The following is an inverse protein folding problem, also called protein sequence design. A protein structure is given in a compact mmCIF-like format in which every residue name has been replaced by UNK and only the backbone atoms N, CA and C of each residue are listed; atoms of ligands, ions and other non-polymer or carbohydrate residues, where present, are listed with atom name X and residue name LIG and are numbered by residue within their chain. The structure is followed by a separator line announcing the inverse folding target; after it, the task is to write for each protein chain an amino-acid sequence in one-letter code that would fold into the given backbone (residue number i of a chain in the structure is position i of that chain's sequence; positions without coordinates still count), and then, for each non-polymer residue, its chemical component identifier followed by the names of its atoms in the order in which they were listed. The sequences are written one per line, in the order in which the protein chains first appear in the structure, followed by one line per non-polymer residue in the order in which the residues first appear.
data_IF_737840275283
#
_entry.id   IF_737840275283
#
_cell.length_a   1.000
_cell.length_b   1.000
_cell.length_c   1.000
_cell.angle_alpha   90.00
_cell.angle_beta   90.00
_cell.angle_gamma   90.00
#
_symmetry.space_group_name_H-M   'P 1'
#
loop_
_entity.id
_entity.type
_entity.pdbx_description
1 polymer ?
#
# COMPACT_ATOMS: atom_id res chain seq x y z
N UNK A 1 -8.20 -13.12 19.62
CA UNK A 1 -6.37 -12.66 19.56
C UNK A 1 -6.81 -11.78 18.79
N UNK A 2 -5.78 -10.08 18.88
CA UNK A 2 -6.17 -9.28 18.05
C UNK A 2 -5.22 -9.47 16.90
N UNK A 3 -6.17 -9.00 16.08
CA UNK A 3 -5.09 -9.85 14.16
C UNK A 3 -6.35 -8.58 13.36
N UNK A 4 -5.54 -9.35 11.92
CA UNK A 4 -6.13 -8.02 10.89
C UNK A 4 -5.17 -7.00 10.81
N UNK A 5 -5.82 -6.01 10.10
CA UNK A 5 -5.51 -4.49 9.24
C UNK A 5 -5.92 -3.68 10.72
N UNK A 6 -6.66 -3.72 11.69
CA UNK A 6 -6.55 -3.06 12.72
C UNK A 6 -5.16 -3.42 13.99
N UNK A 7 -5.16 -4.36 13.84
CA UNK A 7 -4.12 -5.35 14.76
C UNK A 7 -2.84 -4.48 14.16
N UNK A 8 -2.72 -4.40 12.79
CA UNK A 8 -1.39 -3.74 11.99
C UNK A 8 -1.41 -2.41 12.75
N UNK A 9 -2.47 -1.12 12.32
CA UNK A 9 -2.48 -0.25 12.35
C UNK A 9 -2.23 0.23 14.18
N UNK A 10 -2.54 -0.72 15.18
CA UNK A 10 -1.59 -0.32 16.20
C UNK A 10 -0.61 -0.55 16.10
N UNK A 11 -0.09 -1.97 15.98
CA UNK A 11 1.21 -1.32 16.01
C UNK A 11 2.26 -0.84 15.17
N UNK A 12 1.68 -0.38 14.09
CA UNK A 12 2.62 0.65 13.39
C UNK A 12 2.51 2.18 14.03
N UNK A 13 1.45 2.10 14.51
CA UNK A 13 1.28 3.55 15.38
C UNK A 13 2.81 3.41 17.18
N UNK A 14 2.45 2.20 17.24
CA UNK A 14 2.85 1.92 18.48
C UNK A 14 4.75 1.96 18.18
N UNK A 15 5.02 1.31 17.17
CA UNK A 15 6.20 2.00 16.21
C UNK A 15 6.66 3.12 16.35
N UNK A 16 5.91 4.11 16.07
CA UNK A 16 6.27 5.25 16.29
C UNK A 16 5.97 5.84 16.95
N UNK A 17 5.08 6.17 18.29
CA UNK A 17 5.76 6.18 19.53
C UNK A 17 6.59 5.79 20.14
N UNK A 18 7.01 4.12 20.04
CA UNK A 18 7.99 3.83 20.90
C UNK A 18 8.87 3.48 19.75
N UNK A 19 9.84 3.95 18.94
CA UNK A 19 10.68 3.39 18.15
C UNK A 19 11.87 1.91 18.44
N UNK A 20 11.68 1.05 17.80
CA UNK A 20 12.98 0.21 17.72
C UNK A 20 13.97 0.46 17.20
N UNK A 21 15.11 0.24 18.10
CA UNK A 21 16.48 0.41 16.97
C UNK A 21 16.69 -1.07 16.27
N UNK A 22 16.97 -0.41 14.96
CA UNK A 22 16.67 -1.58 13.71
C UNK A 22 15.50 -2.18 12.82
N UNK A 23 14.60 -2.01 13.60
CA UNK A 23 13.42 -2.49 13.32
C UNK A 23 13.47 -1.93 11.69
N UNK A 24 12.68 -2.87 10.72
CA UNK A 24 12.45 -2.18 9.25
C UNK A 24 11.48 -1.54 9.38
N UNK A 25 10.47 -1.49 10.21
CA UNK A 25 9.11 -0.28 9.84
C UNK A 25 9.50 0.98 10.59
N UNK A 26 10.33 0.98 11.44
CA UNK A 26 11.06 2.63 11.92
C UNK A 26 11.82 3.07 10.86
N UNK A 27 12.71 2.12 10.41
CA UNK A 27 13.51 2.44 9.33
C UNK A 27 12.41 3.04 8.17
N UNK A 28 11.38 2.62 7.52
CA UNK A 28 10.54 2.77 6.84
C UNK A 28 9.70 4.31 7.40
N UNK A 29 9.21 4.48 8.14
CA UNK A 29 8.96 5.45 9.02
C UNK A 29 9.66 6.77 8.66
N UNK A 30 11.18 6.63 8.51
CA UNK A 30 12.05 7.80 9.13
C UNK A 30 12.07 8.11 7.15
N UNK A 31 12.44 6.96 6.48
CA UNK A 31 12.88 7.27 4.68
C UNK A 31 11.79 6.99 3.80
N UNK A 32 11.31 8.39 3.45
CA UNK A 32 10.09 8.91 2.15
C UNK A 32 10.47 7.95 1.15
N UNK A 33 11.63 8.31 0.62
CA UNK A 33 12.12 7.76 -0.71
C UNK A 33 12.39 6.16 -0.77
N UNK A 34 12.53 5.29 0.75
CA UNK A 34 12.38 3.97 0.72
C UNK A 34 11.24 3.38 0.95
N UNK A 35 10.25 4.31 1.36
CA UNK A 35 9.07 3.71 1.75
C UNK A 35 8.19 4.09 -0.15
N UNK A 36 8.26 4.93 -0.46
CA UNK A 36 7.99 5.54 -1.74
C UNK A 36 7.95 4.42 -2.77
N UNK A 37 9.78 4.14 -2.59
CA UNK A 37 9.87 2.70 -3.91
C UNK A 37 9.28 1.73 -3.74
N UNK A 38 9.43 1.12 -2.10
CA UNK A 38 9.22 -0.22 -1.54
C UNK A 38 7.16 -0.12 -2.22
N UNK A 39 6.57 0.64 -1.96
CA UNK A 39 5.06 0.94 -2.29
C UNK A 39 4.97 1.12 -3.99
N UNK A 40 6.24 1.28 -4.63
CA UNK A 40 5.53 1.53 -6.09
C UNK A 40 6.06 0.07 -6.61
N UNK A 41 7.15 -0.86 -5.83
CA UNK A 41 7.08 -2.00 -6.46
C UNK A 41 6.53 -2.98 -6.54
N UNK A 42 5.85 -3.15 -5.24
CA UNK A 42 4.47 -4.15 -4.56
C UNK A 42 2.94 -3.64 -5.03
N UNK A 43 3.17 -2.64 -5.46
CA UNK A 43 2.11 -2.07 -6.27
C UNK A 43 2.24 -2.73 -8.07
N UNK A 44 3.56 -3.02 -8.46
CA UNK A 44 3.74 -3.37 -9.55
C UNK A 44 3.25 -4.83 -9.71
N UNK A 45 4.34 -5.15 -8.60
CA UNK A 45 3.76 -7.24 -8.40
C UNK A 45 2.86 -7.36 -8.14
N UNK A 46 1.74 -6.74 -7.50
CA UNK A 46 0.49 -6.91 -7.59
C UNK A 46 -0.23 -7.35 -8.61
N UNK A 47 -0.15 -5.92 -9.50
CA UNK A 47 -0.42 -6.00 -11.20
C UNK A 47 -0.26 -7.57 -11.43
N UNK A 48 0.94 -8.03 -11.71
CA UNK A 48 2.03 -8.95 -12.44
C UNK A 48 0.98 -10.18 -12.10
N UNK A 49 1.10 -10.33 -10.81
CA UNK A 49 0.71 -11.21 -10.05
C UNK A 49 -0.37 -12.38 -10.77
N UNK A 50 -0.60 -13.22 -10.67
CA UNK A 50 -0.97 -14.62 -11.59
C UNK A 50 -2.08 -15.65 -10.77
N UNK A 51 -1.23 -15.97 -9.58
CA UNK A 51 -2.00 -17.29 -8.60
C UNK A 51 -1.90 -16.39 -7.70
N UNK A 52 -2.97 -17.58 -7.00
CA UNK A 52 -3.67 -16.68 -5.73
C UNK A 52 -2.79 -16.49 -4.10
N UNK A 53 -1.72 -17.47 -4.31
CA UNK A 53 -0.88 -16.75 -3.20
C UNK A 53 -0.17 -15.69 -3.23
N UNK A 54 0.50 -15.80 -5.09
CA UNK A 54 1.06 -15.00 -4.78
C UNK A 54 0.24 -13.27 -4.58
N UNK A 55 -1.00 -13.45 -5.38
CA UNK A 55 -1.91 -12.02 -5.14
C UNK A 55 -2.33 -11.93 -4.28
N UNK A 56 -2.48 -12.82 -3.03
CA UNK A 56 -2.55 -12.76 -1.49
C UNK A 56 -1.61 -11.93 -0.85
N UNK A 57 0.01 -12.22 -1.41
CA UNK A 57 1.32 -12.13 -0.62
C UNK A 57 1.31 -10.20 -1.28
N UNK A 58 1.29 -10.48 -2.34
CA UNK A 58 1.48 -8.91 -2.84
C UNK A 58 0.40 -7.62 -2.40
N UNK A 59 -0.66 -8.41 -2.21
CA UNK A 59 -1.58 -7.45 -1.64
C UNK A 59 -1.60 -7.22 -0.35
N UNK A 60 -1.07 -7.85 0.74
CA UNK A 60 -1.04 -7.98 2.40
C UNK A 60 0.43 -6.86 2.25
N UNK A 61 1.54 -6.86 1.12
CA UNK A 61 2.85 -6.31 1.26
C UNK A 61 2.11 -4.73 1.04
N UNK A 62 1.14 -4.57 -0.25
CA UNK A 62 0.63 -2.80 -0.80
C UNK A 62 -0.06 -2.66 0.41
N UNK A 63 -1.00 -3.25 1.34
CA UNK A 63 -1.94 -3.08 2.05
C UNK A 63 -0.69 -2.54 3.52
N UNK A 64 0.26 -3.22 4.28
CA UNK A 64 1.34 -3.09 4.93
C UNK A 64 1.78 -1.61 4.87
N UNK A 65 2.51 -1.37 3.47
CA UNK A 65 3.47 0.14 2.80
C UNK A 65 2.61 1.05 2.97
N UNK A 66 1.03 0.75 2.69
CA UNK A 66 0.01 1.93 2.71
C UNK A 66 -0.26 1.95 3.68
N UNK A 67 -0.21 1.56 4.92
CA UNK A 67 -0.46 1.70 6.52
C UNK A 67 0.57 2.18 7.06
N UNK A 68 1.77 2.10 6.83
CA UNK A 68 2.87 3.38 7.15
C UNK A 68 2.96 4.08 6.72
N UNK A 69 2.57 4.46 4.93
CA UNK A 69 2.17 5.77 4.52
C UNK A 69 1.16 6.45 5.72
N UNK A 70 -0.26 5.93 5.69
CA UNK A 70 -1.27 6.35 6.63
C UNK A 70 -0.64 6.87 7.96
N UNK A 71 0.05 5.97 8.54
CA UNK A 71 0.37 6.15 9.99
C UNK A 71 1.25 7.43 10.45
N UNK A 72 2.15 7.75 9.03
CA UNK A 72 3.12 8.81 9.14
C UNK A 72 2.58 9.87 9.08
N UNK A 73 1.47 9.77 8.25
CA UNK A 73 0.98 10.86 7.67
C UNK A 73 -0.71 11.45 8.86
N UNK A 74 -0.33 10.51 9.79
CA UNK A 74 -1.60 10.70 10.79
C UNK A 74 -2.97 10.51 10.64
N UNK A 75 -3.06 9.56 9.69
CA UNK A 75 -4.01 8.70 9.59
C UNK A 75 -4.60 7.95 10.29
N UNK A 76 -5.52 7.24 10.72
CA UNK A 76 -6.03 6.42 11.52
C UNK A 76 -6.46 5.05 10.99
N UNK A 77 -6.42 4.09 11.09
CA UNK A 77 -7.52 2.98 10.99
C UNK A 77 -9.10 3.36 10.85
N UNK A 78 -9.62 4.11 11.39
CA UNK A 78 -10.99 4.41 11.69
C UNK A 78 -11.06 5.12 10.05
N UNK A 79 -9.77 6.66 10.46
CA UNK A 79 -10.21 7.20 8.81
C UNK A 79 -10.22 6.50 7.91
N UNK A 80 -9.29 5.41 7.25
CA UNK A 80 -9.89 4.89 6.06
C UNK A 80 -10.96 4.11 6.43
N UNK A 81 -11.24 3.20 7.04
CA UNK A 81 -12.84 2.47 7.21
C UNK A 81 -13.76 3.80 6.59
N UNK A 82 -13.40 5.37 7.10
CA UNK A 82 -14.30 5.83 7.27
C UNK A 82 -14.74 6.15 5.92
N UNK A 83 -13.64 6.39 4.88
CA UNK A 83 -13.17 6.33 3.70
C UNK A 83 -14.06 5.22 2.67
N UNK A 84 -13.98 4.17 2.92
CA UNK A 84 -14.18 2.53 2.39
C UNK A 84 -15.90 2.72 2.14
N UNK A 85 -16.00 3.11 3.55
CA UNK A 85 -17.64 2.99 4.05
C UNK A 85 -18.51 3.97 3.49
N UNK A 86 -17.67 4.97 3.06
CA UNK A 86 -18.41 6.30 2.07
C UNK A 86 -18.19 5.73 0.34
N UNK A 87 -17.19 4.96 0.16
CA UNK A 87 -17.05 4.23 -0.92
C UNK A 87 -18.27 3.04 -1.67
N UNK A 88 -18.32 2.16 -0.37
CA UNK A 88 -19.32 0.73 -0.36
C UNK A 88 -20.86 1.40 -0.40
N UNK A 89 -21.10 2.72 0.15
CA UNK A 89 -22.55 3.25 0.23
C UNK A 89 -23.26 3.88 -1.47
N UNK A 90 -21.96 5.05 -2.11
CA UNK A 90 -22.13 5.35 -3.47
C UNK A 90 -22.18 4.77 -4.71
N UNK A 91 -23.51 4.24 -5.50
CA UNK A 91 -23.69 3.43 -6.40
C UNK A 91 -23.45 3.96 -8.05
N UNK A 92 -23.36 6.03 -7.40
CA UNK A 92 -23.46 6.57 -8.33
C UNK A 92 -21.22 6.11 -9.17
N UNK A 93 -20.94 5.33 -9.36
CA UNK A 93 -19.49 5.53 -10.30
C UNK A 93 -19.29 6.75 -10.72
N UNK A 94 -17.72 7.45 -10.24
CA UNK A 94 -17.36 8.16 -11.19
C UNK A 94 -17.12 7.53 -12.87
N UNK A 95 -17.08 8.56 -13.61
CA UNK A 95 -16.70 8.00 -14.95
C UNK A 95 -15.35 6.90 -14.75
N UNK A 96 -15.46 5.67 -14.82
CA UNK A 96 -14.46 4.72 -14.03
C UNK A 96 -13.00 5.02 -15.30
N UNK A 97 -12.65 5.84 -16.14
CA UNK A 97 -11.60 5.87 -16.91
C UNK A 97 -10.42 5.91 -16.20
N UNK A 98 -9.43 5.56 -16.26
CA UNK A 98 -8.04 5.44 -15.46
C UNK A 98 -7.63 6.98 -15.93
N UNK A 99 -6.66 7.71 -15.04
CA UNK A 99 -6.36 8.74 -15.52
C UNK A 99 -5.11 8.90 -16.53
N UNK A 100 -4.89 9.60 -17.64
CA UNK A 100 -3.42 8.84 -18.99
C UNK A 100 -2.50 8.96 -18.43
N UNK A 101 -1.89 9.55 -17.10
CA UNK A 101 -0.83 9.16 -16.72
C UNK A 101 -0.33 7.78 -16.21
N UNK A 102 -1.41 7.19 -15.50
CA UNK A 102 -1.33 5.93 -15.51
C UNK A 102 -1.49 4.75 -16.28
N UNK A 103 -2.09 5.34 -17.44
CA UNK A 103 -1.72 4.39 -18.87
C UNK A 103 -0.41 4.17 -19.34
N UNK A 104 0.00 5.26 -19.32
CA UNK A 104 1.74 5.96 -19.77
C UNK A 104 2.45 4.93 -18.67
N UNK A 105 2.48 5.10 -17.32
CA UNK A 105 3.01 4.58 -16.38
C UNK A 105 3.31 2.88 -16.83
N UNK A 106 1.95 2.48 -16.32
CA UNK A 106 1.92 1.08 -17.09
C UNK A 106 2.39 0.82 -18.40
N UNK A 107 2.21 1.30 -19.19
CA UNK A 107 3.04 1.12 -20.40
C UNK A 107 4.38 0.96 -20.15
N UNK A 108 5.24 1.94 -19.48
CA UNK A 108 6.44 2.09 -19.29
C UNK A 108 7.09 0.85 -18.44
N UNK A 109 6.22 0.92 -17.59
CA UNK A 109 6.74 -0.50 -16.55
C UNK A 109 6.93 -2.06 -17.26
N UNK A 110 5.78 -2.09 -18.07
CA UNK A 110 5.58 -3.23 -19.05
C UNK A 110 7.24 -3.59 -20.10
N UNK A 111 6.98 -2.12 -20.54
CA UNK A 111 8.76 -1.89 -21.72
C UNK A 111 9.46 -2.43 -20.58
N UNK A 112 10.28 -2.05 -19.63
CA UNK A 112 11.16 -2.16 -18.63
C UNK A 112 11.14 -3.85 -18.28
N UNK A 113 10.39 -4.46 -17.85
CA UNK A 113 10.13 -5.71 -17.50
C UNK A 113 10.46 -7.31 -18.67
N UNK A 114 10.18 -6.25 -20.11
CA UNK A 114 10.55 -7.33 -21.36
C UNK A 114 11.88 -7.06 -21.63
N UNK A 115 12.43 -6.14 -21.19
CA UNK A 115 14.00 -6.18 -21.78
C UNK A 115 15.01 -5.77 -20.31
N UNK A 116 14.38 -6.56 -19.28
CA UNK A 116 15.06 -7.17 -18.02
C UNK A 116 14.83 -9.00 -18.63
N UNK A 117 14.48 -9.61 -18.99
CA UNK A 117 14.75 -10.88 -19.42
C UNK A 117 15.24 -11.23 -20.39
#
# INVERSE_FOLDING_TARGET
ADQGVGHLFRTLLDRKENPVAGSYTNKLLNKDDMLNAKMLEEATEIIEAKDKNHVAAEAADVLYFASVICTRAGVSWKDVENHLNRRSRRVRRRKGAAKPYALQMLREAKAKSENVK
#
